data_IF_923017364835
#
_entry.id   IF_923017364835
#
_cell.length_a   1.000
_cell.length_b   1.000
_cell.length_c   1.000
_cell.angle_alpha   90.00
_cell.angle_beta   90.00
_cell.angle_gamma   90.00
#
_symmetry.space_group_name_H-M   'P 1'
#
loop_
_entity.id
_entity.type
_entity.pdbx_description
1 polymer ?
#
# COMPACT_ATOMS: atom_id res chain seq x y z
N UNK A 1 -14.76 17.14 9.16
CA UNK A 1 -14.20 16.29 8.02
C UNK A 1 -12.71 16.24 7.92
N UNK A 2 -12.57 14.77 7.02
CA UNK A 2 -11.85 14.16 6.97
C UNK A 2 -10.68 15.24 5.98
N UNK A 3 -9.54 15.18 6.09
CA UNK A 3 -8.65 15.88 4.92
C UNK A 3 -8.13 15.30 3.78
N UNK A 4 -7.65 16.22 2.97
CA UNK A 4 -6.76 15.36 1.71
C UNK A 4 -6.38 14.69 1.72
N UNK A 5 -5.27 14.86 3.12
CA UNK A 5 -4.33 13.80 2.84
C UNK A 5 -4.63 12.31 3.75
N UNK A 6 -5.49 12.49 5.28
CA UNK A 6 -6.53 11.26 5.21
C UNK A 6 -6.92 10.68 4.25
N UNK A 7 -7.98 11.33 3.65
CA UNK A 7 -8.80 10.46 2.17
C UNK A 7 -7.73 9.90 1.83
N UNK A 8 -6.44 10.27 1.28
CA UNK A 8 -5.60 9.70 0.09
C UNK A 8 -5.01 8.54 1.03
N UNK A 9 -4.46 8.66 1.85
CA UNK A 9 -4.56 7.80 3.38
C UNK A 9 -5.36 6.42 2.94
N UNK A 10 -6.57 6.97 3.19
CA UNK A 10 -8.13 6.12 2.87
C UNK A 10 -8.12 5.50 1.52
N UNK A 11 -7.77 6.22 0.38
CA UNK A 11 -7.73 5.34 -0.99
C UNK A 11 -6.69 4.27 -1.23
N UNK A 12 -5.15 4.30 -0.03
CA UNK A 12 -4.33 3.18 -0.39
C UNK A 12 -4.84 2.32 0.59
N UNK A 13 -5.34 2.58 1.83
CA UNK A 13 -5.57 1.49 2.48
C UNK A 13 -6.51 0.15 1.70
N UNK A 14 -7.51 0.77 0.96
CA UNK A 14 -8.19 0.28 0.64
C UNK A 14 -7.91 -0.30 -0.54
N UNK A 15 -7.37 0.36 -1.68
CA UNK A 15 -6.59 -0.45 -2.65
C UNK A 15 -5.85 -1.61 -1.93
N UNK A 16 -4.72 -1.39 -0.74
CA UNK A 16 -4.20 -2.43 -0.15
C UNK A 16 -5.38 -3.67 -0.09
N UNK A 17 -6.41 -3.16 1.08
CA UNK A 17 -7.22 -4.46 1.28
C UNK A 17 -8.04 -5.11 0.17
N UNK A 18 -8.37 -4.53 -1.43
CA UNK A 18 -9.21 -4.80 -2.55
C UNK A 18 -7.66 -6.10 -2.83
N UNK A 19 -6.35 -5.65 -2.95
CA UNK A 19 -5.37 -6.60 -3.59
C UNK A 19 -5.47 -7.58 -2.81
N UNK A 20 -4.97 -7.62 -1.49
CA UNK A 20 -4.87 -8.46 0.01
C UNK A 20 -6.19 -9.48 -0.13
N UNK A 21 -7.19 -9.10 -0.37
CA UNK A 21 -8.22 -9.36 -0.44
C UNK A 21 -8.81 -10.19 -1.56
N UNK A 22 -8.35 -10.09 -3.10
CA UNK A 22 -8.22 -10.99 -4.32
C UNK A 22 -7.26 -12.36 -4.11
N UNK A 23 -6.23 -11.65 -3.60
CA UNK A 23 -5.30 -12.38 -3.63
C UNK A 23 -5.41 -14.10 -2.27
N UNK A 24 -5.94 -13.50 -1.33
CA UNK A 24 -6.44 -14.44 -0.30
C UNK A 24 -7.51 -15.28 -1.08
N UNK A 25 -8.57 -14.35 -1.89
CA UNK A 25 -9.76 -15.88 -2.25
C UNK A 25 -8.76 -15.99 -3.39
N UNK A 26 -8.37 -16.11 -4.41
CA UNK A 26 -7.55 -16.49 -5.71
C UNK A 26 -6.78 -17.63 -4.59
N UNK A 27 -5.83 -17.44 -3.18
CA UNK A 27 -5.08 -18.89 -2.61
C UNK A 27 -6.05 -19.75 -1.90
N UNK A 28 -7.24 -19.14 -1.44
CA UNK A 28 -8.44 -20.13 -1.14
C UNK A 28 -9.67 -21.06 -2.09
N UNK A 29 -9.17 -20.79 -3.38
CA UNK A 29 -9.40 -21.43 -4.63
C UNK A 29 -8.65 -22.25 -5.42
N UNK A 30 -7.61 -22.14 -4.63
CA UNK A 30 -6.56 -23.17 -5.19
C UNK A 30 -5.53 -22.38 -6.40
N UNK A 31 -5.38 -21.48 -6.31
CA UNK A 31 -4.34 -20.51 -7.36
C UNK A 31 -3.02 -20.54 -7.01
N UNK A 32 -2.73 -20.90 -5.74
CA UNK A 32 -1.82 -21.74 -5.44
C UNK A 32 -1.14 -22.64 -5.87
N UNK A 33 -1.75 -23.82 -6.39
CA UNK A 33 -1.57 -25.34 -6.24
C UNK A 33 -0.57 -24.99 -7.65
N UNK A 34 0.84 -25.98 -7.52
CA UNK A 34 2.00 -25.93 -8.57
C UNK A 34 1.92 -24.58 -9.02
N UNK A 35 2.18 -23.96 -8.60
CA UNK A 35 2.30 -22.12 -9.12
C UNK A 35 3.66 -22.08 -9.27
N UNK A 36 4.21 -22.14 -10.96
CA UNK A 36 5.68 -22.14 -10.80
C UNK A 36 6.04 -20.36 -10.43
N UNK A 37 6.93 -20.48 -10.22
CA UNK A 37 7.85 -18.56 -10.18
C UNK A 37 7.21 -17.85 -10.86
N UNK A 38 7.03 -17.92 -11.71
CA UNK A 38 7.02 -17.33 -12.99
C UNK A 38 5.36 -16.84 -13.19
N UNK A 39 4.65 -17.83 -12.99
CA UNK A 39 3.06 -17.98 -13.17
C UNK A 39 2.81 -16.89 -11.62
N UNK A 40 3.34 -16.93 -10.59
CA UNK A 40 3.55 -16.07 -9.35
C UNK A 40 4.22 -14.68 -9.61
N UNK A 41 4.80 -14.57 -10.49
CA UNK A 41 5.52 -13.09 -10.79
C UNK A 41 4.86 -12.38 -11.66
N UNK A 42 3.99 -13.04 -12.42
CA UNK A 42 2.74 -12.03 -13.51
C UNK A 42 1.84 -11.72 -12.77
N UNK A 43 1.10 -12.83 -12.16
CA UNK A 43 0.46 -12.56 -10.98
C UNK A 43 0.33 -11.53 -9.90
N UNK A 44 1.49 -11.25 -9.58
CA UNK A 44 2.14 -10.05 -8.78
C UNK A 44 2.56 -9.00 -9.86
N UNK A 45 2.55 -9.02 -10.93
CA UNK A 45 2.71 -7.90 -11.84
C UNK A 45 1.68 -7.36 -11.56
N UNK A 46 0.13 -8.20 -12.14
CA UNK A 46 -0.98 -7.48 -12.35
C UNK A 46 -1.57 -7.41 -10.59
N UNK A 47 -1.27 -7.73 -9.92
CA UNK A 47 -1.58 -6.71 -8.78
C UNK A 47 -0.77 -5.64 -8.11
N UNK A 48 -0.05 -5.12 -8.66
CA UNK A 48 0.70 -4.26 -8.50
C UNK A 48 0.43 -3.51 -9.41
N UNK A 49 0.07 -3.63 -11.28
CA UNK A 49 -0.30 -2.71 -12.01
C UNK A 49 -2.12 -2.40 -11.48
N UNK A 50 -2.63 -3.41 -10.88
CA UNK A 50 -3.94 -2.80 -10.44
C UNK A 50 -4.14 -1.97 -9.35
N UNK A 51 -3.45 -1.77 -8.19
CA UNK A 51 -3.10 -1.15 -7.35
C UNK A 51 -2.53 0.32 -7.84
N UNK A 52 -1.78 0.69 -8.51
CA UNK A 52 -1.33 1.48 -9.64
C UNK A 52 -2.36 2.21 -10.03
N UNK A 53 -3.49 1.56 -10.82
CA UNK A 53 -4.31 1.89 -11.10
C UNK A 53 -5.36 2.83 -10.52
N UNK A 54 -5.81 1.52 -9.30
CA UNK A 54 -6.96 1.84 -8.25
C UNK A 54 -6.63 3.37 -7.42
N UNK A 55 -5.32 3.17 -7.37
CA UNK A 55 -4.60 4.51 -6.27
C UNK A 55 -4.73 5.55 -7.29
N UNK A 56 -4.51 5.56 -8.50
CA UNK A 56 -4.77 6.75 -9.39
C UNK A 56 -6.42 7.38 -9.72
N UNK A 57 -7.10 6.22 -9.89
CA UNK A 57 -8.71 6.33 -9.87
C UNK A 57 -9.18 7.42 -8.56
N UNK A 58 -8.51 6.59 -7.42
CA UNK A 58 -9.01 6.66 -6.32
C UNK A 58 -8.35 8.33 -5.73
N UNK A 59 -7.34 8.20 -6.24
CA UNK A 59 -6.81 9.84 -6.03
C UNK A 59 -7.83 10.88 -7.07
N UNK A 60 -7.76 10.78 -8.08
CA UNK A 60 -8.99 11.84 -8.89
C UNK A 60 -10.51 11.93 -8.21
N UNK A 61 -10.66 10.64 -7.76
CA UNK A 61 -12.55 10.66 -6.82
C UNK A 61 -12.22 11.27 -5.80
N UNK A 62 -11.39 11.37 -5.00
CA UNK A 62 -11.17 11.84 -3.91
C UNK A 62 -11.01 13.69 -4.16
N UNK A 63 -10.17 13.64 -5.59
CA UNK A 63 -10.04 15.40 -5.35
C UNK A 63 -11.75 15.68 -5.85
N UNK A 64 -12.04 15.28 -6.83
CA UNK A 64 -13.42 15.58 -7.32
C UNK A 64 -14.63 15.89 -6.17
N UNK A 65 -14.60 14.76 -4.84
CA UNK A 65 -15.55 14.80 -3.69
C UNK A 65 -14.99 16.03 -2.81
N UNK A 66 -13.49 16.03 -2.62
CA UNK A 66 -13.14 17.36 -1.64
C UNK A 66 -13.80 18.94 -2.75
N UNK A 67 -13.91 18.93 -3.77
CA UNK A 67 -14.17 20.00 -4.44
C UNK A 67 -15.50 19.99 -4.46
N UNK A 68 -16.51 19.30 -4.29
CA UNK A 68 -17.93 19.32 -4.47
C UNK A 68 -17.77 19.45 -2.96
N UNK A 69 -17.46 19.25 -1.90
CA UNK A 69 -17.55 19.45 -0.54
C UNK A 69 -17.42 20.53 -0.40
N UNK A 70 -15.75 21.54 -0.43
CA UNK A 70 -16.04 22.18 -0.15
C UNK A 70 -16.33 24.03 -0.82
N UNK A 71 -16.85 23.49 -2.03
CA UNK A 71 -17.67 24.73 -3.04
C UNK A 71 -16.55 25.65 -3.63
N UNK A 72 -15.41 25.39 -2.63
CA UNK A 72 -14.19 25.88 -3.69
C UNK A 72 -13.17 25.30 -4.55
N UNK A 73 -12.45 26.45 -5.72
CA UNK A 73 -11.09 25.33 -6.51
C UNK A 73 -10.55 25.09 -5.16
N UNK A 74 -9.80 23.82 -5.28
CA UNK A 74 -8.90 23.11 -4.96
C UNK A 74 -7.68 24.30 -5.01
N UNK A 75 -7.08 24.98 -3.73
CA UNK A 75 -6.33 26.03 -3.17
C UNK A 75 -5.17 25.04 -2.73
N UNK A 76 -4.22 24.35 -3.42
CA UNK A 76 -3.02 23.73 -2.88
C UNK A 76 -2.69 24.04 -1.49
N UNK A 77 -3.52 24.23 -0.48
CA UNK A 77 -2.28 24.57 0.67
C UNK A 77 -1.35 24.29 1.05
N UNK A 78 -0.14 25.34 1.47
CA UNK A 78 1.06 24.75 1.21
C UNK A 78 1.32 24.17 2.52
N UNK A 79 1.88 23.41 2.13
CA UNK A 79 2.49 22.37 3.16
C UNK A 79 2.98 23.05 4.34
N UNK A 80 1.87 22.71 5.38
CA UNK A 80 2.81 23.03 6.76
C UNK A 80 4.11 22.73 7.20
N UNK A 81 4.72 23.20 8.26
CA UNK A 81 5.79 22.42 8.71
C UNK A 81 5.66 20.45 9.15
N UNK A 82 4.04 20.74 9.80
CA UNK A 82 3.43 19.60 10.32
C UNK A 82 3.25 18.20 9.25
N UNK A 83 2.50 18.78 8.12
CA UNK A 83 2.32 17.76 7.11
C UNK A 83 3.86 16.89 7.05
N UNK A 84 5.00 17.93 6.85
CA UNK A 84 6.22 17.62 6.08
C UNK A 84 6.58 16.59 7.52
N UNK A 85 6.49 17.24 8.82
CA UNK A 85 7.31 16.27 9.68
C UNK A 85 6.36 15.07 10.12
N UNK A 86 5.03 14.91 9.78
CA UNK A 86 3.99 13.96 9.93
C UNK A 86 4.80 12.74 8.68
N UNK A 87 4.60 13.15 7.55
CA UNK A 87 5.44 12.22 6.10
C UNK A 87 6.50 11.83 6.63
N UNK A 88 7.28 12.50 6.95
CA UNK A 88 8.75 12.30 7.77
C UNK A 88 9.20 11.06 8.31
N UNK A 89 8.26 11.10 9.61
CA UNK A 89 8.12 9.70 10.76
C UNK A 89 7.09 8.95 9.86
N UNK A 90 6.22 8.92 8.92
CA UNK A 90 5.38 8.15 8.26
C UNK A 90 6.61 7.08 7.18
N UNK A 91 6.99 7.54 6.28
CA UNK A 91 8.14 7.43 5.51
C UNK A 91 9.35 6.37 6.39
N UNK A 92 9.49 6.74 7.28
CA UNK A 92 10.87 6.17 8.10
C UNK A 92 10.06 4.96 8.57
N UNK A 93 8.69 4.59 9.39
CA UNK A 93 8.17 3.51 9.64
C UNK A 93 7.65 2.63 8.29
N UNK A 94 7.64 2.99 7.51
CA UNK A 94 7.50 2.04 6.12
C UNK A 94 8.94 1.90 5.37
N UNK A 95 9.97 2.38 6.15
CA UNK A 95 11.17 1.76 5.36
C UNK A 95 11.78 0.95 6.76
N UNK A 96 10.91 0.97 7.78
CA UNK A 96 11.40 0.04 8.79
C UNK A 96 10.46 -1.40 8.47
N UNK A 97 9.35 -1.03 8.32
CA UNK A 97 8.14 -2.15 7.90
C UNK A 97 8.62 -3.11 6.82
N UNK A 98 9.31 -2.40 5.67
CA UNK A 98 9.65 -2.94 4.35
C UNK A 98 10.79 -3.89 4.52
N UNK A 99 12.04 -2.98 5.00
CA UNK A 99 12.84 -3.75 5.77
C UNK A 99 13.37 -4.67 6.47
N UNK A 100 12.59 -4.81 7.48
CA UNK A 100 12.04 -6.40 8.66
C UNK A 100 11.76 -7.18 7.77
N UNK A 101 10.44 -7.10 6.74
CA UNK A 101 9.81 -7.86 6.36
C UNK A 101 10.40 -8.51 4.58
N UNK A 102 11.72 -7.91 3.95
CA UNK A 102 12.11 -8.35 3.21
C UNK A 102 13.53 -9.13 4.12
N UNK A 103 14.21 -8.68 4.96
CA UNK A 103 14.93 -9.65 5.91
C UNK A 103 14.54 -10.89 6.40
N UNK A 104 13.39 -10.65 7.07
CA UNK A 104 12.33 -11.64 7.70
C UNK A 104 12.25 -12.65 6.52
N UNK A 105 12.38 -12.53 5.03
CA UNK A 105 12.32 -13.34 3.91
C UNK A 105 13.22 -14.19 3.55
N UNK A 106 14.23 -13.47 4.06
CA UNK A 106 15.74 -14.86 3.47
C UNK A 106 16.08 -15.63 4.80
N UNK A 107 15.28 -15.42 5.82
CA UNK A 107 15.46 -16.91 6.74
C UNK A 107 14.33 -18.11 5.92
N UNK A 108 13.97 -18.46 5.64
CA UNK A 108 13.10 -19.66 5.06
C UNK A 108 13.66 -19.52 3.74
N UNK A 109 14.52 -18.87 3.21
CA UNK A 109 14.77 -18.38 1.78
C UNK A 109 16.29 -20.01 2.35
N UNK A 110 16.97 -19.13 3.38
CA UNK A 110 18.34 -19.58 3.41
C UNK A 110 18.05 -21.07 4.27
N UNK A 111 16.87 -21.48 4.41
CA UNK A 111 16.40 -22.63 4.88
C UNK A 111 16.40 -23.84 4.06
N UNK A 112 16.17 -22.98 2.69
CA UNK A 112 16.01 -23.94 1.55
C UNK A 112 14.25 -24.18 1.27
N UNK A 113 13.55 -23.31 1.63
CA UNK A 113 12.37 -22.91 1.15
C UNK A 113 11.98 -22.59 -0.21
N UNK A 114 10.87 -23.11 -1.08
CA UNK A 114 10.90 -22.90 -2.28
C UNK A 114 11.14 -21.09 -3.07
N UNK A 115 11.79 -20.46 -4.25
CA UNK A 115 12.00 -20.06 -5.05
C UNK A 115 10.90 -19.07 -4.73
N UNK A 116 9.22 -19.57 -4.95
CA UNK A 116 8.24 -19.13 -5.30
C UNK A 116 7.81 -18.11 -3.94
N UNK A 117 8.58 -18.42 -2.75
CA UNK A 117 8.50 -17.36 -1.93
C UNK A 117 8.96 -16.20 -2.15
N UNK A 118 10.57 -15.87 -2.71
CA UNK A 118 10.63 -14.73 -3.39
C UNK A 118 10.08 -13.61 -3.50
N UNK A 119 9.45 -14.35 -4.45
CA UNK A 119 8.93 -13.94 -5.70
C UNK A 119 7.23 -12.88 -5.22
N UNK A 120 7.02 -13.87 -3.79
CA UNK A 120 5.84 -13.40 -2.93
C UNK A 120 6.04 -11.91 -1.97
N UNK A 121 7.56 -12.27 -1.27
CA UNK A 121 8.33 -11.16 -0.36
C UNK A 121 9.01 -9.92 -1.37
N UNK A 122 9.06 -10.21 -2.48
CA UNK A 122 9.26 -9.19 -3.24
C UNK A 122 8.04 -7.80 -3.58
N UNK A 123 6.84 -8.41 -3.40
CA UNK A 123 6.06 -7.79 -3.74
C UNK A 123 4.97 -7.44 -2.32
N UNK A 124 5.03 -8.68 -1.56
CA UNK A 124 4.65 -8.13 0.32
C UNK A 124 5.28 -7.20 0.95
N UNK A 125 6.54 -6.98 1.17
CA UNK A 125 7.67 -6.44 1.58
C UNK A 125 7.34 -4.85 1.51
N UNK A 126 7.38 -3.94 0.38
CA UNK A 126 7.10 -2.98 0.24
C UNK A 126 5.44 -3.01 0.03
N UNK A 127 4.60 -3.57 -0.40
CA UNK A 127 2.76 -3.73 -0.30
C UNK A 127 3.11 -3.30 1.73
N UNK A 128 3.51 -4.26 2.54
CA UNK A 128 3.72 -4.19 3.58
C UNK A 128 3.98 -2.38 4.32
N UNK A 129 4.98 -1.98 3.67
CA UNK A 129 5.81 -0.59 3.95
C UNK A 129 4.16 0.44 3.77
N UNK A 130 4.43 0.75 2.29
CA UNK A 130 2.69 1.36 2.05
C UNK A 130 1.53 1.12 2.77
N UNK A 131 1.45 -0.27 3.78
CA UNK A 131 0.39 0.27 4.36
C UNK A 131 0.77 0.69 5.90
N UNK A 132 2.50 -0.14 6.23
CA UNK A 132 2.09 1.33 7.69
C UNK A 132 2.19 2.49 7.25
N UNK A 133 2.65 3.18 6.17
CA UNK A 133 3.19 4.22 5.79
C UNK A 133 1.60 5.23 5.67
N UNK A 134 0.42 4.23 5.09
CA UNK A 134 -0.72 5.22 5.13
C UNK A 134 -1.66 4.51 6.31
N UNK A 135 -1.27 3.72 7.11
CA UNK A 135 -1.86 3.79 8.72
C UNK A 135 -1.20 4.99 9.65
N UNK A 136 0.32 4.90 9.45
CA UNK A 136 0.91 6.01 10.37
C UNK A 136 0.54 7.48 9.86
N UNK A 137 0.50 7.58 8.71
CA UNK A 137 0.02 9.22 8.06
C UNK A 137 -1.80 9.49 8.93
N UNK A 138 -2.29 8.45 8.46
CA UNK A 138 -3.85 8.41 9.38
C UNK A 138 -3.99 8.63 10.90
N UNK A 139 -3.12 7.77 11.20
CA UNK A 139 -2.42 7.95 13.27
C UNK A 139 -2.44 9.28 13.49
N UNK A 140 -1.27 9.63 12.47
CA UNK A 140 -0.76 11.05 13.32
C UNK A 140 -1.53 12.40 12.59
N UNK A 141 -2.03 12.45 11.72
CA UNK A 141 -3.27 13.15 11.28
C UNK A 141 -4.50 13.56 12.22
N UNK A 142 -4.90 12.65 12.89
CA UNK A 142 -5.86 12.01 13.61
C UNK A 142 -5.80 12.74 15.03
N UNK A 143 -4.38 12.45 15.42
CA UNK A 143 -3.63 12.05 16.70
C UNK A 143 -3.34 13.68 17.24
N UNK A 144 -2.66 14.42 16.27
CA UNK A 144 -2.21 15.88 16.48
C UNK A 144 -2.02 16.64 15.05
#
# INVERSE_FOLDING_TARGET
>A
MMSYKEMMAGVQLAGVALVVGWLGWDAANGGLVDASAASVAVKMLWAVGGLVVFNIVGAILATIVISIIQRSEFRDEPSDERDASISARSQRNSGFATSIAAALLLIPLAMGADVTLAVYGLFFAPLLGGTVNAISELVYYRIG
#
